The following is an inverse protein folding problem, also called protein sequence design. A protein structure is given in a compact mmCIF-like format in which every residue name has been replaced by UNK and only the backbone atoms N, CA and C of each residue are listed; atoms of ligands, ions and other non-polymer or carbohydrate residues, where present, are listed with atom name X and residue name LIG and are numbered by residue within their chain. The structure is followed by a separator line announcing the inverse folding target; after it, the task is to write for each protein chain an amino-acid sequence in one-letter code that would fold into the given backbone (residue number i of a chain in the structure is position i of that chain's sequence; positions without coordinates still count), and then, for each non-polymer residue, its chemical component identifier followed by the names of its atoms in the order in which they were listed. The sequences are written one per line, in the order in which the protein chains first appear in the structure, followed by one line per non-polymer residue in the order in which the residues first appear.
data_IF_449342466636
#
_entry.id   IF_449342466636
#
_cell.length_a   1.000
_cell.length_b   1.000
_cell.length_c   1.000
_cell.angle_alpha   90.00
_cell.angle_beta   90.00
_cell.angle_gamma   90.00
#
_symmetry.space_group_name_H-M   'P 1'
#
loop_
_entity.id
_entity.type
_entity.pdbx_description
1 polymer ?
#
# COMPACT_ATOMS: atom_id res chain seq x y z
N UNK A 1 -11.64 -5.32 -11.78
CA UNK A 1 -11.24 -4.94 -10.12
C UNK A 1 -12.31 -6.57 -9.84
N UNK A 2 -11.57 -7.32 -8.80
CA UNK A 2 -12.10 -8.67 -8.10
C UNK A 2 -12.68 -7.78 -6.70
N UNK A 3 -13.83 -8.46 -6.07
CA UNK A 3 -14.61 -8.20 -4.72
C UNK A 3 -13.20 -8.00 -3.95
N UNK A 4 -12.30 -9.35 -4.01
CA UNK A 4 -11.31 -8.90 -3.48
C UNK A 4 -10.16 -7.59 -3.16
N UNK A 5 -10.25 -7.36 -4.63
CA UNK A 5 -9.69 -5.99 -4.90
C UNK A 5 -10.06 -4.88 -3.62
N UNK A 6 -10.97 -4.65 -3.84
CA UNK A 6 -12.01 -3.81 -3.53
C UNK A 6 -12.16 -3.77 -2.04
N UNK A 7 -12.03 -5.12 -1.39
CA UNK A 7 -11.88 -4.77 -0.34
C UNK A 7 -10.60 -4.59 0.43
N UNK A 8 -9.46 -5.13 -0.53
CA UNK A 8 -8.05 -5.12 0.17
C UNK A 8 -7.52 -3.53 0.08
N UNK A 9 -7.94 -2.64 -0.82
CA UNK A 9 -8.17 -1.30 -1.42
C UNK A 9 -8.70 -0.25 -0.06
N UNK A 10 -10.22 -0.47 0.35
CA UNK A 10 -10.51 0.00 1.94
C UNK A 10 -9.83 -0.07 2.60
N UNK A 11 -9.28 -1.44 3.26
CA UNK A 11 -8.24 -1.41 3.95
C UNK A 11 -7.00 -1.03 4.19
N UNK A 12 -6.29 -0.45 2.72
CA UNK A 12 -5.54 0.15 2.66
C UNK A 12 -5.07 1.31 2.85
N UNK A 13 -6.56 2.11 1.99
CA UNK A 13 -6.64 3.27 2.53
C UNK A 13 -7.01 3.72 3.78
N UNK A 14 -7.84 3.31 4.31
CA UNK A 14 -7.89 2.89 5.88
C UNK A 14 -6.58 3.16 6.40
N UNK A 15 -6.11 2.25 6.63
CA UNK A 15 -4.54 2.51 6.92
C UNK A 15 -3.62 3.77 6.91
N UNK A 16 -3.70 4.49 5.32
CA UNK A 16 -3.04 5.85 5.36
C UNK A 16 -3.85 6.78 5.69
N UNK A 17 -5.38 6.48 5.84
CA UNK A 17 -5.49 7.86 6.57
C UNK A 17 -5.59 7.72 8.50
N UNK A 18 -5.67 6.39 8.88
CA UNK A 18 -4.86 6.51 10.32
C UNK A 18 -3.49 7.00 10.16
N UNK A 19 -2.68 6.36 9.60
CA UNK A 19 -1.20 7.10 9.51
C UNK A 19 -0.56 8.20 9.12
N UNK A 20 -1.05 8.95 8.14
CA UNK A 20 -1.10 10.18 7.62
C UNK A 20 -2.08 11.14 7.65
N UNK A 21 -2.91 11.00 8.57
CA UNK A 21 -4.17 11.60 9.35
C UNK A 21 -5.11 11.96 8.71
N UNK A 22 -6.10 12.39 9.15
CA UNK A 22 -7.61 12.66 8.35
C UNK A 22 -7.79 13.55 7.68
N UNK A 23 -6.71 14.64 7.85
CA UNK A 23 -6.77 15.74 7.19
C UNK A 23 -6.70 15.28 5.14
N UNK A 24 -5.99 14.59 5.01
CA UNK A 24 -5.55 13.87 4.06
C UNK A 24 -6.48 12.81 3.38
N UNK A 25 -7.76 12.61 4.05
CA UNK A 25 -8.30 11.83 3.44
C UNK A 25 -9.07 11.60 2.69
N UNK A 26 -9.55 12.86 2.13
CA UNK A 26 -9.88 13.33 0.41
C UNK A 26 -9.08 13.07 -0.51
N UNK A 27 -8.23 13.20 -0.13
CA UNK A 27 -6.78 12.80 -0.97
C UNK A 27 -6.72 11.45 -1.16
N UNK A 28 -6.84 10.70 0.08
CA UNK A 28 -6.30 9.07 -0.05
C UNK A 28 -7.92 8.41 -0.73
N UNK A 29 -9.02 9.11 -0.61
CA UNK A 29 -9.76 8.57 -1.23
C UNK A 29 -10.32 8.89 -2.67
N UNK A 30 -9.51 9.87 -3.08
CA UNK A 30 -9.62 9.84 -4.53
C UNK A 30 -7.86 8.72 -5.04
N UNK A 31 -7.45 8.53 -4.99
CA UNK A 31 -6.18 7.36 -5.29
C UNK A 31 -6.49 6.11 -5.88
N UNK A 32 -5.71 5.86 -6.66
CA UNK A 32 -6.10 4.60 -7.56
C UNK A 32 -5.17 3.70 -6.95
N UNK A 33 -6.08 2.34 -6.87
CA UNK A 33 -5.19 1.31 -6.57
C UNK A 33 -3.98 1.45 -6.87
N UNK A 34 -3.02 1.97 -7.28
CA UNK A 34 -1.39 1.58 -7.65
C UNK A 34 -1.12 2.66 -6.88
N UNK A 35 -1.88 3.69 -6.44
CA UNK A 35 -1.65 4.92 -6.29
C UNK A 35 -1.39 4.69 -4.44
N UNK A 36 -2.65 3.89 -4.04
CA UNK A 36 -2.85 3.48 -2.58
C UNK A 36 -1.55 2.56 -2.19
N UNK A 37 -1.71 1.59 -3.24
CA UNK A 37 -0.75 0.38 -3.28
C UNK A 37 0.62 1.07 -2.28
N UNK A 38 1.22 2.02 -3.62
CA UNK A 38 2.94 2.22 -3.53
C UNK A 38 2.57 3.11 -2.23
N UNK A 39 1.60 4.03 -1.71
CA UNK A 39 1.58 4.77 -0.66
C UNK A 39 1.78 3.88 0.68
N UNK A 40 0.58 3.25 0.52
CA UNK A 40 0.70 2.12 1.43
C UNK A 40 2.09 1.21 1.91
N UNK A 41 2.54 0.93 0.70
CA UNK A 41 3.93 0.06 0.62
C UNK A 41 4.58 1.20 1.59
N UNK A 42 4.81 2.31 1.29
CA UNK A 42 6.00 3.30 1.99
C UNK A 42 5.74 3.43 3.59
N UNK A 43 3.98 3.75 3.68
CA UNK A 43 3.97 4.02 5.61
C UNK A 43 4.29 2.58 6.24
N UNK A 44 3.66 1.73 5.28
CA UNK A 44 3.88 -0.14 6.25
C UNK A 44 5.06 -0.58 6.39
N UNK A 45 6.00 0.16 5.16
CA UNK A 45 7.69 -1.02 5.10
C UNK A 45 8.16 -0.22 5.46
N UNK A 46 8.22 1.06 5.68
CA UNK A 46 9.01 2.75 5.57
C UNK A 46 10.50 2.54 4.20
N UNK A 47 10.70 4.08 3.92
CA UNK A 47 11.55 3.96 2.60
C UNK A 47 12.12 3.42 2.00
N UNK A 48 12.93 1.95 2.47
CA UNK A 48 14.20 1.19 2.90
C UNK A 48 13.41 -0.33 2.83
N UNK A 49 12.72 -0.65 2.38
CA UNK A 49 12.36 -2.64 2.83
C UNK A 49 12.23 -3.12 1.24
N UNK A 50 12.57 -3.45 0.50
CA UNK A 50 12.49 -4.37 -0.50
C UNK A 50 11.51 -5.39 0.07
N UNK A 51 10.38 -5.15 -0.71
CA UNK A 51 9.36 -6.46 -0.46
C UNK A 51 9.71 -7.34 -0.31
N UNK A 52 9.20 -8.76 0.53
CA UNK A 52 9.66 -9.57 1.01
C UNK A 52 8.96 -10.55 -0.01
N UNK A 53 8.71 -10.10 -1.27
CA UNK A 53 8.28 -10.19 -2.77
C UNK A 53 9.85 -10.13 -3.92
N UNK A 54 10.71 -8.93 -3.73
CA UNK A 54 11.87 -9.08 -4.14
C UNK A 54 12.74 -9.72 -3.13
N UNK A 55 12.79 -9.51 -1.72
CA UNK A 55 14.14 -10.73 -1.87
C UNK A 55 14.04 -11.68 -1.36
N UNK A 56 12.36 -12.55 -1.87
CA UNK A 56 12.18 -13.72 -2.11
C UNK A 56 12.69 -14.00 -3.63
N UNK A 57 12.41 -13.00 -4.66
CA UNK A 57 13.27 -13.60 -5.91
C UNK A 57 14.52 -13.07 -5.92
N UNK A 58 15.05 -12.37 -4.79
CA UNK A 58 16.71 -12.50 -4.64
C UNK A 58 17.19 -13.63 -4.67
N UNK A 59 16.77 -14.76 -3.36
CA UNK A 59 17.05 -15.62 -2.81
C UNK A 59 17.21 -17.00 -4.03
N UNK A 60 15.90 -16.80 -4.94
CA UNK A 60 15.75 -17.62 -6.16
C UNK A 60 16.74 -17.82 -7.24
N UNK A 61 17.54 -16.55 -7.16
CA UNK A 61 18.59 -16.21 -8.41
C UNK A 61 20.34 -17.17 -7.32
N UNK A 62 19.85 -17.11 -6.62
CA UNK A 62 21.30 -17.44 -5.62
C UNK A 62 21.50 -19.30 -6.20
#
# INVERSE_FOLDING_TARGET
MTYEDERHMMHMKAYLVDRLGWRRRDEIEGWDLDTTFEQFRIQYHGQNKMTKTEANKAIWRR
#
